data_IF_685399690564
#
_entry.id   IF_685399690564
#
_cell.length_a   1.000
_cell.length_b   1.000
_cell.length_c   1.000
_cell.angle_alpha   90.00
_cell.angle_beta   90.00
_cell.angle_gamma   90.00
#
_symmetry.space_group_name_H-M   'P 1'
#
loop_
_entity.id
_entity.type
_entity.pdbx_description
1 polymer ?
#
# COMPACT_ATOMS: atom_id res chain seq x y z
N UNK A 1 -6.27 -7.48 11.40
CA UNK A 1 -5.77 -8.94 11.03
C UNK A 1 -3.74 -7.61 10.63
N UNK A 2 -3.18 -8.47 10.09
CA UNK A 2 -1.81 -7.44 9.69
C UNK A 2 -1.96 -7.66 8.10
N UNK A 3 -0.99 -6.85 7.22
CA UNK A 3 -0.24 -7.44 6.15
C UNK A 3 -0.02 -8.62 5.97
N UNK A 4 0.67 -9.15 6.94
CA UNK A 4 1.18 -10.57 6.98
C UNK A 4 0.74 -11.34 7.41
N UNK A 5 -0.65 -11.24 7.93
CA UNK A 5 -1.85 -12.61 8.71
C UNK A 5 -2.33 -12.52 6.98
N UNK A 6 -2.16 -11.19 5.95
CA UNK A 6 -3.12 -11.65 4.87
C UNK A 6 -2.26 -12.35 3.60
N UNK A 7 -1.15 -12.44 3.99
CA UNK A 7 -0.24 -12.89 2.90
C UNK A 7 -0.40 -14.75 3.17
N UNK A 8 -0.91 -15.33 4.37
CA UNK A 8 -0.98 -16.49 4.94
C UNK A 8 -2.28 -16.98 4.91
N UNK A 9 -3.40 -15.91 4.67
CA UNK A 9 -4.88 -16.03 4.65
C UNK A 9 -4.75 -17.01 3.04
N UNK A 10 -3.68 -17.10 2.35
CA UNK A 10 -3.82 -17.44 1.09
C UNK A 10 -4.06 -16.39 -0.20
N UNK A 11 -4.44 -15.56 -0.16
CA UNK A 11 -4.74 -13.89 -0.94
C UNK A 11 -3.88 -14.09 -1.86
N UNK A 12 -2.36 -14.17 -1.57
CA UNK A 12 -1.31 -14.74 -2.90
C UNK A 12 -0.44 -15.61 -2.85
N UNK A 13 -0.84 -16.94 -2.31
CA UNK A 13 -0.98 -18.07 -2.61
C UNK A 13 -1.34 -18.86 -3.69
N UNK A 14 -0.68 -19.01 -4.76
CA UNK A 14 -0.71 -19.75 -5.84
C UNK A 14 -0.88 -21.24 -5.62
N UNK A 15 -2.35 -21.91 -6.26
CA UNK A 15 -2.76 -22.83 -5.77
C UNK A 15 -3.22 -23.20 -4.57
N UNK A 16 -3.26 -22.44 -3.55
CA UNK A 16 -3.61 -22.54 -2.17
C UNK A 16 -5.10 -22.27 -2.40
N UNK A 17 -6.27 -23.37 -2.86
CA UNK A 17 -7.82 -23.41 -2.52
C UNK A 17 -7.98 -23.43 -0.38
N UNK A 18 -7.99 -22.07 -0.35
CA UNK A 18 -9.02 -21.97 0.81
C UNK A 18 -8.45 -22.48 1.74
N UNK A 19 -6.80 -22.21 2.22
CA UNK A 19 -6.27 -23.09 3.48
C UNK A 19 -5.63 -22.11 4.14
N UNK A 20 -6.17 -21.18 5.12
CA UNK A 20 -4.91 -20.92 6.35
C UNK A 20 -3.90 -21.91 6.20
N UNK A 21 -2.56 -21.20 5.87
CA UNK A 21 -1.19 -21.47 5.82
C UNK A 21 -0.51 -20.99 7.02
N UNK A 22 0.21 -21.92 7.65
CA UNK A 22 1.04 -21.59 8.69
C UNK A 22 2.69 -20.84 8.38
N UNK A 23 2.71 -21.77 6.95
CA UNK A 23 4.35 -21.48 6.77
C UNK A 23 3.95 -21.27 5.08
N UNK A 24 5.20 -20.34 4.76
CA UNK A 24 5.44 -19.71 3.50
C UNK A 24 6.51 -21.13 2.71
N UNK A 25 6.31 -21.23 1.77
CA UNK A 25 7.26 -22.05 0.84
C UNK A 25 8.63 -21.16 -0.15
N UNK A 26 9.36 -21.76 -0.29
CA UNK A 26 10.27 -20.52 -0.68
C UNK A 26 10.30 -20.04 -1.50
N UNK A 27 9.12 -20.39 -2.86
CA UNK A 27 9.15 -19.87 -4.27
C UNK A 27 7.70 -19.23 -3.80
N UNK A 28 7.23 -18.74 -2.53
CA UNK A 28 5.85 -18.07 -1.97
C UNK A 28 6.70 -16.80 -1.38
N UNK A 29 7.76 -17.16 -0.88
CA UNK A 29 9.04 -15.84 -0.20
C UNK A 29 9.66 -15.60 -1.24
N UNK A 30 9.83 -16.32 -2.42
CA UNK A 30 10.49 -15.34 -3.88
C UNK A 30 9.43 -14.11 -4.23
N UNK A 31 8.20 -14.63 -4.36
CA UNK A 31 7.51 -13.67 -5.07
C UNK A 31 6.83 -12.68 -4.11
N UNK A 32 6.91 -12.49 -2.86
CA UNK A 32 6.99 -11.93 -1.92
C UNK A 32 8.16 -10.57 -2.19
N UNK A 33 9.04 -11.11 -1.87
CA UNK A 33 10.53 -10.40 -1.99
C UNK A 33 10.22 -9.92 -2.78
N UNK A 34 10.17 -10.04 -4.52
CA UNK A 34 10.05 -9.32 -5.52
C UNK A 34 9.01 -8.27 -5.49
N UNK A 35 7.69 -8.38 -5.04
CA UNK A 35 6.68 -7.89 -4.83
C UNK A 35 7.29 -6.61 -3.78
N UNK A 36 7.92 -7.01 -3.07
CA UNK A 36 8.44 -6.06 -1.92
C UNK A 36 9.55 -5.01 -2.70
N UNK A 37 10.30 -5.33 -3.17
CA UNK A 37 11.68 -4.64 -4.07
C UNK A 37 11.11 -3.75 -4.86
N UNK A 38 10.23 -4.23 -5.76
CA UNK A 38 9.90 -2.93 -7.22
C UNK A 38 8.40 -3.20 -6.71
N UNK A 39 7.72 -2.32 -6.24
CA UNK A 39 6.22 -2.03 -6.11
C UNK A 39 5.70 -1.30 -7.48
N UNK A 40 6.57 -1.17 -8.48
CA UNK A 40 6.09 -0.55 -10.01
C UNK A 40 5.69 -1.77 -10.70
N UNK A 41 6.48 -2.82 -10.80
CA UNK A 41 6.14 -4.12 -11.38
C UNK A 41 4.74 -4.54 -11.74
N UNK A 42 4.53 -4.80 -12.92
CA UNK A 42 2.99 -5.34 -13.09
C UNK A 42 2.06 -6.45 -12.12
N UNK A 43 3.35 -7.49 -11.94
CA UNK A 43 2.74 -8.33 -10.89
C UNK A 43 3.01 -8.60 -9.64
N UNK A 44 3.71 -7.06 -8.84
CA UNK A 44 4.14 -6.72 -7.76
C UNK A 44 2.99 -5.83 -7.74
N UNK A 45 2.35 -4.90 -8.15
CA UNK A 45 0.81 -4.44 -8.38
C UNK A 45 -0.17 -5.11 -8.04
N UNK A 46 -0.38 -6.53 -8.46
CA UNK A 46 -1.88 -7.03 -9.12
C UNK A 46 -1.02 -8.15 -7.47
N UNK A 47 0.32 -8.31 -6.87
CA UNK A 47 0.11 -9.00 -5.76
C UNK A 47 -0.17 -8.26 -4.14
N UNK A 48 0.11 -6.62 -3.81
CA UNK A 48 -0.34 -5.93 -3.39
C UNK A 48 -1.66 -6.14 -3.50
N UNK A 49 -2.04 -5.66 -4.69
CA UNK A 49 -3.70 -5.25 -4.57
C UNK A 49 -4.15 -6.67 -4.00
N UNK A 50 -4.38 -8.14 -4.59
CA UNK A 50 -4.89 -9.05 -3.96
C UNK A 50 -5.01 -8.92 -2.45
N UNK A 51 -3.70 -8.65 -1.69
CA UNK A 51 -3.28 -8.62 0.13
C UNK A 51 -4.03 -7.23 0.18
N UNK A 52 -4.53 -6.65 -0.34
CA UNK A 52 -5.14 -5.32 0.31
C UNK A 52 -6.90 -5.44 -0.04
N UNK A 53 -6.99 -5.95 -1.17
CA UNK A 53 -8.72 -6.37 -1.41
C UNK A 53 -9.05 -7.50 -0.48
N UNK A 54 -9.96 -7.40 0.44
CA UNK A 54 -10.30 -7.77 2.11
C UNK A 54 -11.40 -8.96 1.05
N UNK A 55 -12.19 -8.83 0.52
CA UNK A 55 -13.38 -9.18 -0.03
C UNK A 55 -12.96 -9.82 -1.08
N UNK A 56 -12.26 -9.50 -1.92
CA UNK A 56 -11.72 -9.98 -3.36
C UNK A 56 -12.74 -9.64 -4.77
N UNK A 57 -13.65 -8.32 -4.46
CA UNK A 57 -14.61 -7.69 -5.18
C UNK A 57 -13.71 -7.19 -6.72
N UNK A 58 -12.32 -6.66 -6.48
CA UNK A 58 -11.71 -6.44 -7.27
C UNK A 58 -11.89 -4.66 -7.20
N UNK A 59 -12.12 -4.10 -5.95
CA UNK A 59 -11.77 -2.93 -5.63
C UNK A 59 -11.05 -2.28 -3.99
N UNK A 60 -10.52 -1.60 -4.00
CA UNK A 60 -9.99 -0.71 -2.80
C UNK A 60 -11.29 -0.08 -2.11
N UNK A 61 -11.72 -0.24 -1.35
CA UNK A 61 -12.88 0.43 -0.87
C UNK A 61 -12.35 1.22 0.43
N UNK A 62 -12.58 2.63 0.34
CA UNK A 62 -12.64 2.95 1.60
C UNK A 62 -12.57 2.71 2.76
N UNK A 63 -13.04 1.59 3.64
CA UNK A 63 -13.15 0.66 4.57
C UNK A 63 -11.59 -0.24 4.71
N UNK A 64 -11.08 -0.88 3.66
CA UNK A 64 -10.28 -1.85 3.31
C UNK A 64 -8.91 -0.49 3.57
N UNK A 65 -8.94 0.66 2.80
CA UNK A 65 -7.54 1.41 2.71
C UNK A 65 -7.63 1.72 4.32
N UNK A 66 -8.72 2.29 5.07
CA UNK A 66 -8.48 2.67 6.43
C UNK A 66 -8.10 1.92 7.54
N UNK A 67 -8.71 0.46 6.96
CA UNK A 67 -8.03 -0.86 7.77
C UNK A 67 -6.50 -0.86 7.95
N UNK A 68 -5.96 -0.88 6.83
CA UNK A 68 -4.41 -1.26 6.41
C UNK A 68 -3.86 0.31 6.88
N UNK A 69 -4.63 1.14 6.68
CA UNK A 69 -4.02 2.68 7.30
C UNK A 69 -3.55 2.65 9.12
N UNK A 70 -4.36 1.94 9.29
CA UNK A 70 -4.37 2.01 10.71
C UNK A 70 -3.80 1.16 11.35
N UNK A 71 -3.53 0.67 10.63
CA UNK A 71 -1.75 -0.77 10.69
C UNK A 71 -0.41 0.03 10.78
N UNK A 72 -0.46 1.05 9.76
CA UNK A 72 0.73 2.13 9.63
C UNK A 72 1.20 3.19 10.80
N UNK A 73 -0.59 3.46 11.00
CA UNK A 73 -0.53 4.46 12.32
C UNK A 73 0.28 4.16 13.31
N UNK A 74 -0.55 3.10 13.93
CA UNK A 74 -0.25 2.35 15.30
C UNK A 74 1.37 2.53 15.56
N UNK A 75 2.10 1.65 14.00
CA UNK A 75 3.33 1.68 14.00
C UNK A 75 4.08 3.47 14.34
N UNK A 76 3.50 3.81 13.79
CA UNK A 76 4.24 5.26 13.78
C UNK A 76 3.93 6.19 15.11
N UNK A 77 3.02 5.76 15.03
CA UNK A 77 2.94 6.18 16.96
C UNK A 77 3.56 5.79 17.84
N UNK A 78 3.83 4.56 17.78
CA UNK A 78 4.85 3.92 18.56
C UNK A 78 6.29 4.35 18.33
N UNK A 79 6.58 4.65 16.91
CA UNK A 79 7.63 5.57 16.78
C UNK A 79 7.91 6.82 17.01
N UNK A 80 6.83 7.37 17.73
CA UNK A 80 6.85 8.72 18.04
C UNK A 80 7.14 9.87 16.71
N UNK A 81 6.53 9.32 15.76
CA UNK A 81 6.40 9.80 14.44
C UNK A 81 5.23 10.94 13.96
N UNK A 82 5.13 12.15 14.30
CA UNK A 82 4.07 12.75 13.27
C UNK A 82 3.43 12.18 12.05
N UNK A 83 1.97 12.08 12.45
CA UNK A 83 1.18 11.61 11.49
C UNK A 83 0.25 12.37 11.06
N UNK A 84 -0.21 12.03 9.17
CA UNK A 84 -0.87 12.59 8.59
C UNK A 84 -2.41 12.10 9.13
N UNK A 85 -3.82 12.94 8.97
CA UNK A 85 -4.91 12.36 8.87
C UNK A 85 -5.32 11.16 8.05
N UNK A 86 -6.07 10.32 7.89
CA UNK A 86 -6.70 9.32 7.03
C UNK A 86 -7.20 9.86 5.71
N UNK A 87 -7.82 11.49 6.38
CA UNK A 87 -8.98 11.97 5.15
C UNK A 87 -7.74 12.88 4.37
N UNK A 88 -6.55 13.01 4.89
CA UNK A 88 -5.67 13.96 3.87
C UNK A 88 -4.95 12.87 3.24
N UNK A 89 -4.44 11.49 3.55
CA UNK A 89 -3.80 10.29 2.93
C UNK A 89 -4.51 10.15 2.03
N UNK A 90 -6.46 10.08 1.97
CA UNK A 90 -6.80 9.86 1.03
C UNK A 90 -6.67 11.05 -0.30
N UNK A 91 -6.94 12.02 0.22
CA UNK A 91 -7.44 13.44 -0.74
C UNK A 91 -5.83 13.21 -1.11
N UNK A 92 -4.69 13.04 -0.73
CA UNK A 92 -3.56 13.21 -1.49
C UNK A 92 -3.72 11.86 -2.61
N UNK A 93 -3.69 10.81 -2.19
CA UNK A 93 -3.83 9.57 -3.12
C UNK A 93 -4.85 9.33 -3.80
N UNK A 94 -5.98 10.42 -3.84
CA UNK A 94 -7.31 10.58 -5.25
C UNK A 94 -6.45 11.41 -6.01
N UNK A 95 -5.69 12.63 -5.81
CA UNK A 95 -5.09 13.33 -6.40
C UNK A 95 -4.42 12.66 -7.64
N UNK A 96 -3.30 12.02 -6.85
CA UNK A 96 -2.18 11.05 -7.67
C UNK A 96 -2.42 10.14 -8.54
N UNK A 97 -3.56 9.30 -7.91
CA UNK A 97 -3.93 7.84 -8.26
C UNK A 97 -5.00 8.33 -9.50
N UNK A 98 -5.88 9.37 -9.50
CA UNK A 98 -7.53 9.95 -10.40
C UNK A 98 -7.92 8.83 -10.41
N UNK A 99 -8.44 7.64 -9.70
CA UNK A 99 -9.45 6.68 -9.72
C UNK A 99 -10.76 7.08 -10.99
N UNK A 100 -11.27 6.54 -11.55
CA UNK A 100 -12.69 6.49 -12.02
C UNK A 100 -13.72 6.48 -11.23
N UNK A 101 -13.38 6.29 -10.17
CA UNK A 101 -14.74 6.82 -8.85
C UNK A 101 -14.25 6.80 -7.38
N UNK A 102 -15.29 8.26 -6.96
CA UNK A 102 -14.85 8.52 -5.79
C UNK A 102 -14.67 7.81 -4.54
N UNK A 103 -15.57 6.94 -4.45
CA UNK A 103 -15.53 5.37 -3.33
C UNK A 103 -14.67 4.41 -3.59
N UNK A 104 -14.08 3.78 -4.40
CA UNK A 104 -13.33 2.61 -4.77
C UNK A 104 -12.12 3.22 -5.77
N UNK A 105 -10.74 2.56 -5.36
CA UNK A 105 -9.76 2.66 -6.44
C UNK A 105 -9.59 1.28 -6.93
N UNK A 106 -9.28 0.96 -8.10
CA UNK A 106 -9.46 -0.52 -8.96
C UNK A 106 -7.97 -0.42 -9.17
N UNK A 107 -7.46 -2.08 -9.36
CA UNK A 107 -6.17 -2.37 -9.67
C UNK A 107 -6.40 -1.56 -11.56
N UNK A 108 -6.78 -1.26 -11.74
CA UNK A 108 -6.55 -0.58 -13.17
C UNK A 108 -6.61 0.93 -13.27
N UNK A 109 -6.99 1.56 -12.44
CA UNK A 109 -6.24 3.14 -11.60
C UNK A 109 -4.82 2.71 -11.25
N UNK A 110 -4.58 2.01 -10.25
CA UNK A 110 -3.12 1.84 -9.86
C UNK A 110 -2.45 1.96 -10.38
N UNK A 111 -2.44 1.25 -11.92
CA UNK A 111 -1.47 0.81 -13.13
C UNK A 111 -1.71 1.82 -13.78
N UNK A 112 -2.45 2.50 -14.29
CA UNK A 112 -2.84 3.97 -15.05
C UNK A 112 -1.70 4.73 -14.12
N UNK A 113 -1.84 5.27 -13.05
CA UNK A 113 -1.21 6.08 -12.47
C UNK A 113 0.18 6.38 -12.06
N UNK A 114 1.06 5.45 -12.51
CA UNK A 114 2.21 5.29 -12.24
C UNK A 114 3.12 5.40 -11.02
N UNK A 115 1.86 5.56 -10.20
CA UNK A 115 2.27 5.76 -8.44
C UNK A 115 2.00 5.27 -7.87
N UNK A 116 2.19 3.52 -8.37
CA UNK A 116 2.37 2.52 -7.29
C UNK A 116 2.59 1.89 -6.27
N UNK A 117 3.84 2.27 -6.06
CA UNK A 117 5.01 2.47 -4.68
C UNK A 117 4.58 2.97 -3.73
N UNK A 118 4.45 4.68 -4.63
CA UNK A 118 4.06 5.34 -3.52
C UNK A 118 2.67 5.05 -2.56
N UNK A 119 1.60 4.55 -3.58
CA UNK A 119 0.10 4.15 -3.40
C UNK A 119 0.48 2.76 -2.14
N UNK A 120 1.01 1.99 -2.70
CA UNK A 120 1.43 0.54 -1.79
C UNK A 120 2.39 1.08 -0.46
N UNK A 121 3.00 1.95 -0.83
CA UNK A 121 4.01 2.21 0.89
C UNK A 121 3.29 2.70 1.66
N UNK A 122 2.30 3.45 1.24
CA UNK A 122 1.46 3.95 2.45
C UNK A 122 0.60 3.03 3.33
N UNK A 123 0.13 2.19 2.57
CA UNK A 123 -0.56 0.92 3.19
C UNK A 123 -0.19 -0.56 4.00
N UNK A 124 1.09 -0.67 3.54
CA UNK A 124 1.87 -2.13 3.58
C UNK A 124 3.03 -1.92 4.41
N UNK A 125 3.98 -0.92 4.11
CA UNK A 125 5.06 -0.51 4.91
C UNK A 125 5.80 0.64 5.06
N UNK A 126 6.04 0.59 6.98
CA UNK A 126 5.20 1.85 7.47
C UNK A 126 6.73 2.37 7.48
N UNK A 127 7.66 2.09 7.23
CA UNK A 127 9.18 2.38 7.22
C UNK A 127 9.38 3.11 5.65
N UNK A 128 9.05 2.36 4.84
CA UNK A 128 8.77 3.07 3.46
C UNK A 128 8.22 4.22 3.13
N UNK A 129 7.16 4.24 3.56
CA UNK A 129 5.92 5.30 4.01
C UNK A 129 6.25 6.38 4.51
N UNK A 130 7.36 6.51 5.99
CA UNK A 130 8.31 7.08 6.82
C UNK A 130 9.14 8.08 5.67
N UNK A 131 10.11 7.50 4.98
CA UNK A 131 11.36 7.59 4.46
C UNK A 131 10.54 8.57 3.15
N UNK A 132 9.02 8.01 2.51
CA UNK A 132 8.94 8.83 1.16
C UNK A 132 8.03 9.85 2.04
N UNK A 133 7.12 10.30 2.87
CA UNK A 133 7.11 11.72 3.41
C UNK A 133 8.10 12.34 4.09
N UNK A 134 9.13 12.31 4.75
CA UNK A 134 10.46 12.81 5.02
C UNK A 134 11.21 13.42 3.48
N UNK A 135 11.15 12.65 2.20
CA UNK A 135 11.51 12.66 1.30
C UNK A 135 10.65 14.11 0.54
N UNK A 136 9.18 14.14 0.41
CA UNK A 136 8.81 14.97 0.01
C UNK A 136 8.54 16.21 0.90
N UNK A 137 8.66 16.42 1.97
CA UNK A 137 9.33 17.80 2.94
C UNK A 137 10.02 18.12 2.48
N UNK A 138 11.03 17.77 2.34
CA UNK A 138 12.99 17.72 1.96
C UNK A 138 12.19 18.49 0.27
N UNK A 139 11.89 17.92 -0.28
CA UNK A 139 11.44 18.25 -1.89
C UNK A 139 10.38 19.81 -1.86
N UNK A 140 9.78 19.58 -1.19
CA UNK A 140 8.50 21.14 -0.66
C UNK A 140 9.51 22.42 -0.13
N UNK A 141 10.80 21.80 0.89
CA UNK A 141 11.29 22.90 1.59
C UNK A 141 12.19 23.23 0.48
N UNK A 142 13.10 22.24 -0.65
CA UNK A 142 14.15 23.38 -1.54
C UNK A 142 13.06 23.93 -2.44
N UNK A 143 11.90 23.79 -2.55
CA UNK A 143 10.91 24.02 -3.89
C UNK A 143 10.75 25.84 -3.17
N UNK A 144 10.38 26.03 -1.81
CA UNK A 144 10.24 27.11 -1.31
C UNK A 144 11.78 28.01 -0.85
N UNK A 145 13.09 27.23 -1.17
CA UNK A 145 14.15 28.38 -0.74
C UNK A 145 14.72 28.23 -2.28
N UNK A 146 13.84 27.99 -3.23
CA UNK A 146 14.04 28.49 -4.55
C UNK A 146 13.13 29.08 -4.97
N UNK A 147 12.26 29.54 -4.48
CA UNK A 147 11.12 30.29 -5.41
C UNK A 147 11.18 31.51 -4.11
N UNK A 148 12.36 31.76 -3.10
CA UNK A 148 12.42 33.27 -2.40
C UNK A 148 13.81 33.08 -2.52
#
# INVERSE_FOLDING_TARGET
>A
MTVISRIFTGAVIRNSINKEITTLKYSDFIYFILAEVDKNHPTSIEYWFRVMDLDGDGRLSMDELQYFYNGILEKLIKAQVEVMSFCDVICLLIDIIKPQSEIYITLGDIKKSSMSTYFFNTFINWVKYYIQECNDSNQKVFSYSKNN
#
